data_IF_844829687496
#
_entry.id   IF_844829687496
#
_cell.length_a   1.000
_cell.length_b   1.000
_cell.length_c   1.000
_cell.angle_alpha   90.00
_cell.angle_beta   90.00
_cell.angle_gamma   90.00
#
_symmetry.space_group_name_H-M   'P 1'
#
loop_
_entity.id
_entity.type
_entity.pdbx_description
1 polymer ?
#
# COMPACT_ATOMS: atom_id res chain seq x y z
N UNK A 1 -20.68 -11.32 -16.01
CA UNK A 1 -20.35 -10.74 -14.16
C UNK A 1 -20.50 -9.38 -14.59
N UNK A 2 -21.49 -8.63 -13.96
CA UNK A 2 -21.99 -7.38 -13.67
C UNK A 2 -21.51 -6.79 -12.08
N UNK A 3 -20.20 -5.94 -12.26
CA UNK A 3 -19.40 -5.53 -10.88
C UNK A 3 -20.14 -4.10 -10.87
N UNK A 4 -21.73 -4.74 -10.25
CA UNK A 4 -22.89 -3.93 -10.33
C UNK A 4 -22.51 -2.80 -9.09
N UNK A 5 -21.77 -1.49 -9.19
CA UNK A 5 -21.75 -0.49 -8.15
C UNK A 5 -22.64 0.14 -7.68
N UNK A 6 -22.77 0.05 -6.59
CA UNK A 6 -23.65 1.25 -6.09
C UNK A 6 -23.24 2.57 -6.19
N UNK A 7 -23.62 3.52 -6.75
CA UNK A 7 -23.40 4.93 -6.54
C UNK A 7 -23.36 5.21 -5.20
N UNK A 8 -21.96 5.79 -4.62
CA UNK A 8 -21.36 6.20 -3.67
C UNK A 8 -22.26 5.38 -2.46
N UNK A 9 -21.55 3.77 -2.04
CA UNK A 9 -22.28 3.75 -1.07
C UNK A 9 -21.63 4.65 0.05
N UNK A 10 -22.65 5.07 0.64
CA UNK A 10 -22.45 6.14 2.13
C UNK A 10 -21.75 4.75 3.14
N UNK A 11 -20.36 5.56 4.11
CA UNK A 11 -19.94 4.68 5.23
C UNK A 11 -20.90 4.17 5.88
N UNK A 12 -22.44 4.89 6.08
CA UNK A 12 -23.28 4.04 7.11
C UNK A 12 -23.89 2.95 6.70
N UNK A 13 -24.35 3.10 4.62
CA UNK A 13 -24.99 2.36 4.13
C UNK A 13 -23.93 0.44 4.29
N UNK A 14 -22.84 1.12 3.96
CA UNK A 14 -21.91 -0.20 3.80
C UNK A 14 -21.32 -0.43 5.25
N UNK A 15 -21.62 0.28 6.32
CA UNK A 15 -21.42 -0.49 7.86
C UNK A 15 -22.64 -1.46 8.31
N UNK A 16 -23.79 -1.23 7.68
CA UNK A 16 -24.90 -1.71 7.83
C UNK A 16 -24.85 -3.43 7.10
N UNK A 17 -24.13 -3.36 6.45
CA UNK A 17 -24.19 -4.89 5.35
C UNK A 17 -23.35 -5.89 6.17
N UNK A 18 -24.09 -7.21 6.29
CA UNK A 18 -22.89 -8.44 6.51
C UNK A 18 -22.21 -8.83 5.46
N UNK A 19 -20.93 -9.06 5.62
CA UNK A 19 -20.25 -9.76 4.40
C UNK A 19 -19.35 -10.36 5.03
N UNK A 20 -18.94 -11.50 4.45
CA UNK A 20 -18.35 -12.88 4.67
C UNK A 20 -16.68 -12.58 4.77
N UNK A 21 -16.54 -11.65 3.57
CA UNK A 21 -15.07 -11.52 3.93
C UNK A 21 -15.06 -9.91 3.92
N UNK A 22 -13.84 -9.15 4.50
CA UNK A 22 -13.88 -7.41 4.59
C UNK A 22 -12.28 -7.56 4.12
N UNK A 23 -11.87 -6.59 2.96
CA UNK A 23 -11.04 -5.88 2.58
C UNK A 23 -10.56 -4.53 3.10
N UNK A 24 -9.19 -4.66 3.77
CA UNK A 24 -8.97 -3.75 3.48
C UNK A 24 -7.69 -2.62 2.77
N UNK A 25 -8.34 -1.86 1.77
CA UNK A 25 -6.97 -1.52 1.13
C UNK A 25 -7.41 -1.80 -0.46
N UNK A 26 -7.76 -1.05 -1.22
CA UNK A 26 -8.29 -1.58 -2.66
C UNK A 26 -7.13 -1.41 -3.54
N UNK A 27 -5.85 -1.75 -3.46
CA UNK A 27 -4.65 -2.19 -3.79
C UNK A 27 -4.33 -3.09 -4.77
N UNK A 28 -3.33 -3.37 -5.45
CA UNK A 28 -2.52 -4.59 -6.51
C UNK A 28 -3.14 -5.96 -5.31
N UNK A 29 -2.87 -6.06 -3.83
CA UNK A 29 -2.89 -7.50 -3.91
C UNK A 29 -4.84 -7.52 -3.32
N UNK A 30 -4.98 -5.93 -2.87
CA UNK A 30 -6.76 -6.25 -2.17
C UNK A 30 -7.93 -6.68 -3.08
N UNK A 31 -7.32 -5.90 -4.46
CA UNK A 31 -8.44 -6.30 -5.51
C UNK A 31 -8.31 -7.23 -6.16
N UNK A 32 -6.85 -8.07 -6.16
CA UNK A 32 -6.35 -9.49 -6.65
C UNK A 32 -7.43 -10.70 -5.68
N UNK A 33 -6.95 -10.28 -4.55
CA UNK A 33 -7.73 -11.53 -3.32
C UNK A 33 -9.39 -11.06 -3.34
N UNK A 34 -10.02 -10.03 -3.93
CA UNK A 34 -11.49 -9.70 -3.55
C UNK A 34 -11.93 -10.82 -4.72
N UNK A 35 -11.04 -10.27 -5.95
CA UNK A 35 -11.65 -11.11 -7.24
C UNK A 35 -11.90 -12.30 -7.23
N UNK A 36 -10.57 -13.02 -6.25
CA UNK A 36 -10.72 -14.69 -6.17
C UNK A 36 -11.90 -15.17 -5.07
N UNK A 37 -11.79 -14.00 -4.49
CA UNK A 37 -13.00 -14.92 -3.02
C UNK A 37 -14.26 -14.83 -4.55
N UNK A 38 -14.85 -13.63 -4.99
CA UNK A 38 -15.74 -13.89 -5.20
C UNK A 38 -16.05 -14.75 -6.70
N UNK A 39 -15.18 -15.16 -6.92
CA UNK A 39 -15.11 -16.30 -8.05
C UNK A 39 -15.51 -17.52 -7.59
N UNK A 40 -14.28 -17.69 -6.41
CA UNK A 40 -14.18 -19.12 -5.53
C UNK A 40 -15.86 -19.45 -5.38
N UNK A 41 -16.47 -18.83 -4.76
CA UNK A 41 -17.56 -19.01 -4.48
C UNK A 41 -18.64 -17.75 -4.76
N UNK A 42 -20.22 -18.03 -5.35
CA UNK A 42 -21.05 -16.80 -5.47
C UNK A 42 -21.99 -16.47 -4.23
N UNK A 43 -21.57 -17.09 -3.27
CA UNK A 43 -22.55 -16.83 -2.16
C UNK A 43 -21.70 -16.24 -1.21
N UNK A 44 -20.37 -15.96 -1.17
CA UNK A 44 -19.84 -15.05 -0.30
C UNK A 44 -20.14 -13.62 -0.88
N UNK A 45 -20.12 -12.48 -0.11
CA UNK A 45 -20.26 -11.57 0.25
C UNK A 45 -18.89 -10.67 0.70
N UNK A 46 -18.13 -10.34 -0.72
CA UNK A 46 -16.84 -10.12 -0.14
C UNK A 46 -17.44 -8.18 -0.64
N UNK A 47 -16.67 -7.37 0.75
CA UNK A 47 -16.91 -6.04 1.46
C UNK A 47 -15.09 -5.90 1.04
N UNK A 48 -14.74 -4.52 0.21
CA UNK A 48 -13.36 -3.68 0.16
C UNK A 48 -13.68 -2.52 0.88
N UNK A 49 -13.02 -2.08 1.14
CA UNK A 49 -12.53 -0.83 1.89
C UNK A 49 -11.25 0.21 1.48
N UNK A 50 -11.17 1.42 0.81
CA UNK A 50 -10.02 1.89 0.08
C UNK A 50 -10.36 3.20 0.36
N UNK A 51 -8.80 3.52 1.10
CA UNK A 51 -8.23 4.68 1.25
C UNK A 51 -7.95 5.95 -0.01
N UNK A 52 -9.21 6.54 -0.38
CA UNK A 52 -9.04 7.78 -1.51
C UNK A 52 -10.57 7.19 -2.78
N UNK A 53 -10.53 7.56 -3.28
CA UNK A 53 -11.52 7.66 -4.56
C UNK A 53 -11.59 6.91 -5.44
N UNK A 54 -12.20 6.29 -6.27
CA UNK A 54 -12.06 5.88 -7.40
C UNK A 54 -11.66 7.13 -8.54
N UNK A 55 -10.78 6.54 -9.29
CA UNK A 55 -10.28 7.27 -10.55
C UNK A 55 -10.56 6.54 -11.85
N UNK A 56 -11.36 7.23 -12.49
CA UNK A 56 -11.93 6.73 -13.60
C UNK A 56 -11.76 7.60 -14.66
N UNK A 57 -11.44 7.57 -16.21
CA UNK A 57 -11.34 8.54 -16.92
C UNK A 57 -10.29 9.68 -16.59
N UNK A 58 -9.15 9.24 -16.25
CA UNK A 58 -8.06 10.38 -15.99
C UNK A 58 -6.74 9.83 -17.03
N UNK A 59 -6.67 10.65 -17.79
CA UNK A 59 -5.70 10.64 -19.07
C UNK A 59 -4.22 10.23 -17.87
N UNK A 60 -3.75 11.25 -16.55
CA UNK A 60 -2.60 10.87 -16.45
C UNK A 60 -2.21 9.48 -15.23
N UNK A 61 -3.52 8.65 -15.19
CA UNK A 61 -3.67 7.55 -15.09
C UNK A 61 -3.57 6.27 -16.09
N UNK A 62 -4.70 6.60 -17.31
CA UNK A 62 -5.04 5.48 -18.34
C UNK A 62 -3.88 5.77 -19.01
N UNK A 63 -3.52 6.76 -19.24
CA UNK A 63 -2.16 6.54 -20.28
C UNK A 63 -0.52 6.11 -19.88
N UNK A 64 -0.58 5.15 -20.32
CA UNK A 64 0.95 4.27 -19.36
C UNK A 64 1.97 5.40 -19.87
N UNK A 65 2.09 6.23 -20.48
CA UNK A 65 3.47 7.16 -20.95
C UNK A 65 3.17 8.46 -20.00
N UNK A 66 2.00 8.56 -19.47
CA UNK A 66 1.73 9.57 -17.91
C UNK A 66 2.38 9.33 -16.71
N UNK A 67 2.19 7.99 -16.65
CA UNK A 67 2.79 7.27 -14.82
C UNK A 67 3.29 8.61 -13.97
N UNK A 68 4.67 9.74 -14.75
CA UNK A 68 4.74 10.52 -13.55
C UNK A 68 4.03 11.33 -13.33
N UNK A 69 2.95 12.06 -13.87
CA UNK A 69 2.53 13.06 -13.57
C UNK A 69 1.21 12.94 -12.87
N UNK A 70 0.80 11.71 -12.45
CA UNK A 70 0.11 11.60 -11.10
C UNK A 70 0.16 11.55 -9.65
N UNK A 71 1.66 11.25 -9.83
CA UNK A 71 2.54 11.15 -8.57
C UNK A 71 2.47 12.79 -7.70
N UNK A 72 2.92 13.97 -7.94
CA UNK A 72 2.48 14.86 -7.56
C UNK A 72 0.99 15.11 -7.27
N UNK A 73 -0.17 14.57 -7.64
CA UNK A 73 -1.44 15.02 -7.41
C UNK A 73 -1.71 14.08 -6.06
N UNK A 74 -1.27 12.20 -6.53
CA UNK A 74 -1.27 11.30 -5.37
C UNK A 74 -0.79 11.74 -3.82
N UNK A 75 -0.07 12.39 -3.58
CA UNK A 75 1.05 13.20 -2.63
C UNK A 75 0.22 14.10 -2.06
N UNK A 76 -0.71 14.98 -2.89
CA UNK A 76 -1.42 16.07 -2.06
C UNK A 76 -3.03 15.55 -1.77
N UNK A 77 -3.85 14.84 -2.52
CA UNK A 77 -5.26 14.16 -2.70
C UNK A 77 -5.46 13.92 -1.34
N UNK A 78 -4.51 12.99 -0.54
CA UNK A 78 -5.23 11.91 0.05
C UNK A 78 -4.33 12.68 2.11
N UNK A 79 -3.48 13.19 1.86
CA UNK A 79 -2.99 13.99 3.35
C UNK A 79 -2.97 12.49 4.26
N UNK A 80 -2.68 11.73 4.15
CA UNK A 80 -2.17 10.98 4.65
C UNK A 80 -1.08 9.55 4.35
N UNK A 81 -0.77 9.69 3.37
CA UNK A 81 0.21 9.24 2.12
C UNK A 81 1.71 9.31 2.38
N UNK A 82 1.61 10.82 2.64
CA UNK A 82 3.03 11.27 3.37
C UNK A 82 3.34 11.02 4.80
N UNK A 83 4.22 9.92 4.58
CA UNK A 83 4.14 8.72 5.78
C UNK A 83 5.51 9.63 5.93
N UNK A 84 5.56 10.35 7.00
CA UNK A 84 6.51 11.20 7.61
C UNK A 84 7.97 10.16 8.40
N UNK A 85 8.77 9.45 8.24
CA UNK A 85 9.66 8.45 7.65
C UNK A 85 10.35 9.25 9.55
N UNK A 86 10.59 9.14 10.04
CA UNK A 86 11.96 9.08 11.38
C UNK A 86 13.36 9.26 10.51
N UNK A 87 13.72 10.25 10.70
CA UNK A 87 15.43 11.09 9.47
C UNK A 87 15.99 9.70 10.24
N UNK A 88 16.55 8.98 9.09
CA UNK A 88 17.72 7.72 9.42
C UNK A 88 18.77 8.81 9.07
N UNK A 89 19.82 8.27 9.88
CA UNK A 89 21.25 8.80 9.39
C UNK A 89 21.69 8.44 8.21
N UNK A 90 22.12 9.53 7.56
CA UNK A 90 22.77 9.39 6.25
C UNK A 90 23.48 8.61 5.89
N UNK A 91 23.71 8.07 4.76
CA UNK A 91 24.57 6.51 4.15
C UNK A 91 25.89 6.77 4.86
N UNK A 92 26.48 7.93 4.69
CA UNK A 92 28.07 7.96 5.22
C UNK A 92 28.43 7.55 6.92
N UNK A 93 27.16 7.86 7.14
CA UNK A 93 27.15 7.65 9.32
C UNK A 93 27.04 6.21 9.68
N UNK A 94 26.63 5.63 8.50
CA UNK A 94 26.17 3.82 8.62
C UNK A 94 27.47 2.72 8.36
N UNK A 95 28.36 3.69 7.70
CA UNK A 95 29.83 3.33 7.78
C UNK A 95 31.07 3.00 9.10
N UNK A 96 30.67 4.44 9.83
CA UNK A 96 31.09 4.45 11.05
C UNK A 96 31.35 3.20 11.92
N UNK A 97 29.36 3.30 11.75
CA UNK A 97 29.31 2.44 12.87
C UNK A 97 29.72 0.63 12.70
N UNK A 98 29.75 -0.16 11.66
CA UNK A 98 30.20 -0.97 10.98
C UNK A 98 32.35 -1.25 11.53
N UNK A 99 32.84 -0.01 11.64
CA UNK A 99 34.12 0.39 11.88
C UNK A 99 34.66 -0.04 13.92
N UNK A 100 33.63 -0.03 14.34
CA UNK A 100 33.53 -0.03 15.70
C UNK A 100 33.40 -1.61 16.76
N UNK A 101 33.21 -2.32 15.37
CA UNK A 101 32.87 -3.46 16.21
C UNK A 101 33.80 -4.29 15.80
N UNK A 102 35.01 -4.29 15.98
CA UNK A 102 36.24 -5.07 15.79
C UNK A 102 36.82 -5.31 16.87
N UNK A 103 36.32 -6.92 17.56
CA UNK A 103 37.40 -7.49 18.86
C UNK A 103 38.92 -6.81 18.48
N UNK A 104 39.56 -6.60 19.29
CA UNK A 104 40.77 -6.32 19.33
C UNK A 104 41.75 -8.18 19.71
N UNK A 105 42.05 -8.73 18.49
CA UNK A 105 42.54 -9.89 18.66
C UNK A 105 43.87 -9.55 19.59
N UNK A 106 43.96 -9.69 20.26
CA UNK A 106 45.14 -9.94 21.02
C UNK A 106 46.09 -10.78 21.29
N UNK A 107 47.26 -10.79 21.03
CA UNK A 107 48.34 -11.59 20.45
C UNK A 107 48.65 -12.71 20.73
N UNK A 108 49.37 -13.44 20.03
CA UNK A 108 50.23 -14.62 20.34
C UNK A 108 51.08 -14.53 19.77
N UNK A 109 52.44 -13.78 19.28
CA UNK A 109 53.67 -14.41 19.39
C UNK A 109 54.15 -15.45 19.82
N UNK A 110 54.92 -16.38 18.89
CA UNK A 110 55.91 -16.52 18.89
C UNK A 110 56.52 -17.95 20.50
N UNK A 111 57.12 -19.01 20.16
CA UNK A 111 57.83 -20.02 20.71
C UNK A 111 58.58 -19.48 22.08
#
# INVERSE_FOLDING_TARGET
>A
MTITQPAAATADAFSRRHFDFLIIGGGTAGLAVAARLAEADASFTVGVLKAGGIVEDDEDIDIPGHYGRALPRLASRDGATTRSRRPRPPLAARKATRRHQRPELHGLESR
#
